data_IF_474574605886
#
_entry.id   IF_474574605886
#
_cell.length_a   1.000
_cell.length_b   1.000
_cell.length_c   1.000
_cell.angle_alpha   90.00
_cell.angle_beta   90.00
_cell.angle_gamma   90.00
#
_symmetry.space_group_name_H-M   'P 1'
#
loop_
_entity.id
_entity.type
_entity.pdbx_description
1 polymer ?
#
# COMPACT_ATOMS: atom_id res chain seq x y z
N UNK A 1 -12.25 9.40 21.92
CA UNK A 1 -10.57 9.31 21.71
C UNK A 1 -11.37 7.63 21.26
N UNK A 2 -11.92 7.85 19.63
CA UNK A 2 -12.46 6.48 19.37
C UNK A 2 -11.68 6.46 17.88
N UNK A 3 -10.58 7.72 17.56
CA UNK A 3 -9.94 7.49 16.13
C UNK A 3 -8.85 6.44 15.71
N UNK A 4 -8.10 6.18 16.64
CA UNK A 4 -6.79 5.54 16.65
C UNK A 4 -6.89 4.05 16.44
N UNK A 5 -8.25 3.45 16.75
CA UNK A 5 -8.31 1.96 16.50
C UNK A 5 -8.76 1.49 15.20
N UNK A 6 -9.76 2.09 14.54
CA UNK A 6 -10.05 2.38 12.74
C UNK A 6 -8.77 2.70 11.70
N UNK A 7 -8.29 3.40 12.12
CA UNK A 7 -7.18 3.51 11.45
C UNK A 7 -5.79 2.63 11.43
N UNK A 8 -5.62 2.31 12.76
CA UNK A 8 -4.81 0.74 13.24
C UNK A 8 -5.41 -0.28 12.18
N UNK A 9 -6.61 -0.37 12.27
CA UNK A 9 -7.00 -1.78 11.73
C UNK A 9 -7.01 -1.79 9.81
N UNK A 10 -7.70 -0.31 9.38
CA UNK A 10 -7.68 -0.26 7.98
C UNK A 10 -5.99 -0.34 7.55
N UNK A 11 -4.80 0.37 8.63
CA UNK A 11 -3.25 0.03 8.22
C UNK A 11 -3.11 -1.36 8.17
N UNK A 12 -3.48 -2.48 8.51
CA UNK A 12 -3.29 -3.46 8.78
C UNK A 12 -3.69 -4.27 7.99
N UNK A 13 -5.27 -3.88 7.59
CA UNK A 13 -6.43 -4.47 6.50
C UNK A 13 -5.38 -4.54 5.26
N UNK A 14 -4.46 -3.34 5.17
CA UNK A 14 -4.18 -2.53 4.14
C UNK A 14 -2.68 -3.56 3.56
N UNK A 15 -2.04 -3.64 4.60
CA UNK A 15 -0.39 -4.38 4.68
C UNK A 15 -0.98 -5.71 4.25
N UNK A 16 -1.62 -6.34 5.19
CA UNK A 16 -2.31 -7.73 4.97
C UNK A 16 -2.05 -7.88 3.42
N UNK A 17 -3.36 -7.25 2.85
CA UNK A 17 -3.03 -7.24 1.15
C UNK A 17 -2.13 -6.98 0.23
N UNK A 18 -1.14 -6.02 0.42
CA UNK A 18 -0.03 -5.75 0.01
C UNK A 18 1.08 -7.07 -0.02
N UNK A 19 0.83 -7.26 1.16
CA UNK A 19 1.58 -8.71 1.28
C UNK A 19 1.31 -9.75 0.69
N UNK A 20 0.14 -9.93 0.59
CA UNK A 20 -0.34 -11.12 -0.50
C UNK A 20 -0.51 -11.05 -1.72
N UNK A 21 -0.48 -9.37 -2.16
CA UNK A 21 -0.21 -9.27 -3.45
C UNK A 21 0.69 -9.11 -4.23
N UNK A 22 1.97 -8.52 -3.56
CA UNK A 22 3.57 -8.37 -3.85
C UNK A 22 4.17 -9.82 -3.77
N UNK A 23 3.75 -11.10 -3.08
CA UNK A 23 4.03 -12.07 -2.99
C UNK A 23 3.90 -13.14 -4.28
N UNK A 24 2.31 -13.24 -4.03
CA UNK A 24 1.50 -13.75 -5.50
C UNK A 24 2.22 -13.09 -6.87
N UNK A 25 2.04 -12.12 -7.04
CA UNK A 25 2.08 -10.98 -8.13
C UNK A 25 0.81 -10.55 -9.03
N UNK A 26 -0.08 -11.10 -7.99
CA UNK A 26 -1.54 -10.57 -8.22
C UNK A 26 -2.12 -9.20 -7.49
N UNK A 27 -0.86 -7.97 -8.14
CA UNK A 27 -1.55 -6.68 -7.49
C UNK A 27 -2.80 -6.25 -8.48
N UNK A 28 -3.77 -6.06 -7.65
CA UNK A 28 -5.43 -5.43 -8.47
C UNK A 28 -5.70 -4.35 -7.28
N UNK A 29 -6.68 -3.92 -8.69
CA UNK A 29 -7.19 -2.34 -8.06
C UNK A 29 -7.62 -2.36 -6.68
N UNK A 30 -8.12 -3.67 -5.81
CA UNK A 30 -8.82 -3.67 -4.96
C UNK A 30 -7.08 -3.43 -3.25
N UNK A 31 -6.67 -3.83 -3.79
CA UNK A 31 -5.56 -3.22 -3.20
C UNK A 31 -5.10 -1.97 -2.84
N UNK A 32 -5.10 -0.99 -4.06
CA UNK A 32 -5.30 0.06 -4.46
C UNK A 32 -5.87 0.94 -3.24
N UNK A 33 -7.44 0.57 -3.41
CA UNK A 33 -8.49 1.26 -2.64
C UNK A 33 -8.31 1.22 -1.43
N UNK A 34 -7.75 -0.08 -1.13
CA UNK A 34 -8.03 -0.34 0.47
C UNK A 34 -6.47 0.42 0.91
N UNK A 35 -5.09 0.91 0.61
CA UNK A 35 -3.86 1.54 0.99
C UNK A 35 -4.91 2.95 0.70
N UNK A 36 -5.59 3.69 -0.26
CA UNK A 36 -5.93 4.84 0.05
C UNK A 36 -6.81 5.38 0.90
N UNK A 37 -7.98 4.23 1.40
CA UNK A 37 -8.42 4.39 2.41
C UNK A 37 -7.72 4.19 4.15
N UNK A 38 -6.81 3.51 4.24
CA UNK A 38 -5.82 3.58 5.20
C UNK A 38 -5.16 4.78 4.87
N UNK A 39 -4.84 4.97 4.39
CA UNK A 39 -4.09 6.60 3.90
C UNK A 39 -5.10 7.57 4.31
N UNK A 40 -6.52 8.02 3.88
CA UNK A 40 -7.50 8.68 4.14
C UNK A 40 -7.89 8.51 5.59
N UNK A 41 -8.05 7.34 6.27
CA UNK A 41 -8.21 7.31 8.16
C UNK A 41 -6.49 7.53 8.91
N UNK A 42 -5.51 7.71 8.37
CA UNK A 42 -4.15 8.19 8.88
C UNK A 42 -3.86 9.45 9.42
N UNK A 43 -5.16 10.09 7.93
CA UNK A 43 -4.75 11.62 7.75
C UNK A 43 -5.66 12.07 8.88
N UNK A 44 -6.54 11.47 8.53
CA UNK A 44 -7.85 12.33 9.51
C UNK A 44 -7.42 11.87 11.09
N UNK A 45 -6.83 10.48 11.83
CA UNK A 45 -6.47 10.12 12.99
C UNK A 45 -5.26 11.16 13.59
N UNK A 46 -4.83 11.82 13.23
CA UNK A 46 -3.28 12.46 13.31
C UNK A 46 -2.39 11.54 13.40
N UNK A 47 -2.16 10.41 13.08
CA UNK A 47 -1.30 9.64 13.37
C UNK A 47 0.34 10.14 12.86
N UNK A 48 1.48 9.49 13.16
CA UNK A 48 2.52 9.84 13.72
C UNK A 48 3.40 10.18 11.68
N UNK A 49 4.15 11.25 11.94
CA UNK A 49 4.65 12.09 10.61
C UNK A 49 4.82 11.30 9.78
N UNK A 50 5.32 10.17 10.38
CA UNK A 50 6.22 9.08 9.78
C UNK A 50 5.57 7.96 9.02
N UNK A 51 4.57 7.42 9.41
CA UNK A 51 3.95 6.74 9.12
C UNK A 51 2.59 7.05 7.58
N UNK A 52 2.49 8.01 7.34
CA UNK A 52 1.79 8.89 6.49
C UNK A 52 2.72 9.30 5.31
N UNK A 53 3.55 9.30 5.25
CA UNK A 53 4.60 9.47 3.97
C UNK A 53 5.36 8.22 3.45
N UNK A 54 5.09 7.31 4.23
CA UNK A 54 5.61 5.04 3.94
C UNK A 54 4.27 5.06 3.53
N UNK A 55 3.15 5.03 4.08
CA UNK A 55 1.61 4.77 3.46
C UNK A 55 1.36 5.27 1.52
N UNK A 56 1.63 6.66 1.61
CA UNK A 56 1.59 7.37 0.40
C UNK A 56 2.72 6.82 -0.73
N UNK A 57 3.89 6.69 -0.67
CA UNK A 57 5.12 5.79 -1.44
C UNK A 57 4.50 4.75 -1.33
N UNK A 58 4.13 3.80 -0.53
CA UNK A 58 3.93 2.36 -1.23
C UNK A 58 2.51 2.59 -2.34
N UNK A 59 1.43 3.37 -1.94
CA UNK A 59 0.59 3.70 -3.11
C UNK A 59 0.99 4.03 -4.34
N UNK A 60 1.80 4.83 -4.60
CA UNK A 60 2.40 5.44 -5.78
C UNK A 60 3.14 4.17 -6.18
N UNK A 61 4.16 2.98 -5.30
CA UNK A 61 4.86 2.05 -6.34
C UNK A 61 3.74 1.10 -6.56
N UNK A 62 2.60 0.72 -5.65
CA UNK A 62 1.37 -0.16 -5.77
C UNK A 62 0.93 0.29 -7.50
N UNK A 63 0.40 1.76 -7.08
CA UNK A 63 -0.19 2.29 -8.82
C UNK A 63 0.13 1.83 -10.33
N UNK A 64 1.60 2.75 -9.96
CA UNK A 64 2.77 1.84 -10.52
C UNK A 64 2.85 0.83 -11.10
N UNK A 65 2.60 -0.20 -10.00
CA UNK A 65 2.75 -1.67 -10.63
C UNK A 65 1.54 -2.47 -10.87
N UNK A 66 0.41 -1.71 -10.57
CA UNK A 66 -0.74 -1.91 -11.51
C UNK A 66 -0.77 -1.57 -12.75
N UNK A 67 -0.35 -0.46 -12.84
CA UNK A 67 -0.03 0.02 -14.73
C UNK A 67 0.82 -0.64 -15.08
N UNK A 68 1.70 -0.75 -14.74
CA UNK A 68 3.82 -1.74 -15.48
C UNK A 68 2.61 -2.95 -15.70
N UNK A 69 1.82 -3.96 -15.19
CA UNK A 69 1.08 -5.15 -15.25
C UNK A 69 0.10 -5.28 -16.07
N UNK A 70 -1.00 -3.91 -16.62
CA UNK A 70 -1.92 -3.39 -17.64
C UNK A 70 -1.53 -3.21 -19.13
N UNK A 71 -0.01 -2.45 -19.04
CA UNK A 71 1.03 -2.31 -19.93
C UNK A 71 1.85 -2.92 -20.02
N UNK A 72 2.06 -4.30 -19.54
CA UNK A 72 2.69 -5.34 -19.78
C UNK A 72 4.66 -5.29 -20.00
N UNK A 73 4.73 -4.38 -18.86
CA UNK A 73 5.80 -3.37 -18.40
C UNK A 73 6.76 -4.88 -17.39
N UNK A 74 6.95 -5.88 -17.56
CA UNK A 74 7.70 -7.03 -16.40
C UNK A 74 8.85 -6.18 -15.71
N UNK A 75 9.69 -5.61 -16.15
CA UNK A 75 10.75 -4.93 -15.39
C UNK A 75 9.95 -3.99 -14.28
N UNK A 76 9.50 -3.08 -14.67
CA UNK A 76 8.59 -2.03 -14.15
C UNK A 76 7.98 -2.74 -12.76
N UNK A 77 7.17 -3.90 -13.41
CA UNK A 77 6.39 -4.43 -12.21
C UNK A 77 7.17 -4.28 -11.39
N UNK A 78 8.40 -5.90 -11.65
CA UNK A 78 9.25 -6.60 -10.49
C UNK A 78 9.76 -5.51 -9.34
N UNK A 79 10.52 -3.98 -10.32
CA UNK A 79 11.03 -3.17 -9.18
C UNK A 79 10.01 -2.62 -8.48
N UNK A 80 8.78 -2.21 -8.89
CA UNK A 80 7.96 -1.88 -7.75
C UNK A 80 7.78 -2.53 -6.50
N UNK A 81 7.25 -4.16 -7.27
CA UNK A 81 6.89 -5.02 -5.98
C UNK A 81 7.90 -5.08 -5.26
N UNK A 82 9.46 -4.90 -6.10
CA UNK A 82 10.13 -5.57 -4.63
C UNK A 82 10.66 -3.91 -3.97
N UNK A 83 9.91 -3.19 -4.43
CA UNK A 83 10.45 -1.98 -3.24
C UNK A 83 8.68 -2.21 -1.85
N UNK A 84 7.77 -2.34 -2.81
CA UNK A 84 6.49 -2.83 -1.70
C UNK A 84 6.80 -3.58 -0.90
N UNK A 85 8.29 -4.72 -1.30
CA UNK A 85 8.21 -5.67 -0.57
C UNK A 85 9.26 -5.50 0.62
N UNK A 86 10.12 -4.48 0.23
CA UNK A 86 11.25 -3.64 1.17
C UNK A 86 10.54 -2.60 1.87
N UNK A 87 9.54 -2.20 1.60
CA UNK A 87 8.70 -0.86 3.10
C UNK A 87 7.96 -2.06 3.88
N UNK A 88 7.16 -3.09 3.39
CA UNK A 88 6.72 -4.05 4.22
C UNK A 88 7.29 -4.87 5.13
N UNK A 89 9.06 -4.95 4.88
CA UNK A 89 10.01 -5.51 5.85
C UNK A 89 10.51 -4.48 6.52
N UNK A 90 10.44 -2.90 7.03
CA UNK A 90 11.03 -2.59 7.53
C UNK A 90 10.34 -1.79 8.79
#
# INVERSE_FOLDING_TARGET
MHGGNAADQAVTSAMLMLAGAATGGTITAAAETQLQNAIDLVRRSGAPAELLPRLEQMAVDLRTAVNAKIYGRTNLLDSRLARIRRALAS
#
